data_IF_912402666911
#
_entry.id   IF_912402666911
#
_cell.length_a   1.000
_cell.length_b   1.000
_cell.length_c   1.000
_cell.angle_alpha   90.00
_cell.angle_beta   90.00
_cell.angle_gamma   90.00
#
_symmetry.space_group_name_H-M   'P 1'
#
loop_
_entity.id
_entity.type
_entity.pdbx_description
1 polymer ?
#
# COMPACT_ATOMS: atom_id res chain seq x y z
N UNK A 1 17.99 -43.76 -0.64
CA UNK A 1 17.05 -43.87 0.26
C UNK A 1 16.73 -45.34 0.68
N UNK A 2 17.62 -46.55 1.75
CA UNK A 2 17.61 -47.72 1.11
C UNK A 2 17.00 -48.65 2.32
N UNK A 3 17.14 -47.66 3.88
CA UNK A 3 16.49 -48.18 4.21
C UNK A 3 15.85 -46.90 5.88
N UNK A 4 14.47 -46.56 5.88
CA UNK A 4 14.29 -45.54 7.08
C UNK A 4 13.76 -46.34 8.41
N UNK A 5 14.70 -45.41 9.39
CA UNK A 5 14.29 -45.54 10.87
C UNK A 5 13.55 -44.73 11.49
N UNK A 6 12.26 -45.20 12.13
CA UNK A 6 11.33 -44.09 12.84
C UNK A 6 11.33 -44.60 13.99
N UNK A 7 11.81 -43.39 15.41
CA UNK A 7 11.76 -43.61 16.41
C UNK A 7 10.46 -42.35 17.08
N UNK A 8 9.33 -42.68 17.84
CA UNK A 8 8.30 -41.49 17.63
C UNK A 8 7.90 -42.34 18.95
N UNK A 9 8.01 -40.64 19.77
CA UNK A 9 6.76 -41.06 21.24
C UNK A 9 6.09 -39.53 21.40
N UNK A 10 5.35 -39.86 21.98
CA UNK A 10 4.23 -38.66 22.09
C UNK A 10 4.26 -37.91 20.76
N UNK A 11 4.23 -38.15 19.66
CA UNK A 11 4.66 -37.08 18.89
C UNK A 11 2.86 -36.84 18.16
N UNK A 12 2.02 -36.14 18.54
CA UNK A 12 0.88 -35.89 17.92
C UNK A 12 -0.16 -37.03 18.33
N UNK A 13 -0.03 -37.48 19.41
CA UNK A 13 -0.75 -38.55 19.98
C UNK A 13 -0.36 -40.19 19.68
N UNK A 14 0.79 -40.34 19.08
CA UNK A 14 1.53 -41.27 18.54
C UNK A 14 1.94 -41.93 20.00
N UNK A 15 1.65 -42.75 21.28
CA UNK A 15 2.62 -43.44 22.40
C UNK A 15 3.35 -43.67 22.05
N UNK A 16 3.91 -44.46 21.44
CA UNK A 16 5.18 -45.07 21.01
C UNK A 16 5.07 -45.91 19.38
N UNK A 17 6.40 -45.69 18.76
CA UNK A 17 6.05 -46.48 17.60
C UNK A 17 7.81 -46.44 17.31
N UNK A 18 8.29 -47.33 16.69
CA UNK A 18 9.76 -48.07 16.32
C UNK A 18 9.32 -48.73 15.20
N UNK A 19 9.78 -48.97 13.95
CA UNK A 19 9.35 -49.13 12.83
C UNK A 19 10.59 -48.32 11.77
N UNK A 20 10.61 -49.85 11.59
CA UNK A 20 11.97 -49.78 9.85
C UNK A 20 11.50 -50.00 8.43
N UNK A 21 11.35 -49.14 7.73
CA UNK A 21 10.97 -49.29 6.28
C UNK A 21 12.08 -49.57 5.32
N UNK A 22 12.16 -50.66 4.32
CA UNK A 22 13.45 -50.88 3.59
C UNK A 22 12.66 -50.44 2.34
N UNK A 23 13.34 -49.55 1.77
CA UNK A 23 12.93 -49.09 0.15
C UNK A 23 13.56 -49.69 -0.89
N UNK A 24 14.64 -50.60 -0.81
CA UNK A 24 15.59 -51.46 -1.36
C UNK A 24 14.37 -52.12 -2.33
N UNK A 25 15.04 -52.68 -3.73
CA UNK A 25 14.23 -53.26 -4.64
C UNK A 25 14.55 -54.56 -4.55
N UNK A 26 13.15 -55.59 -4.92
CA UNK A 26 13.66 -57.43 -4.52
C UNK A 26 13.56 -57.55 -6.00
N UNK A 27 14.07 -58.89 -5.84
CA UNK A 27 13.59 -59.55 -7.34
C UNK A 27 11.68 -59.34 -7.31
N UNK A 28 11.11 -59.63 -7.08
CA UNK A 28 9.61 -58.78 -6.99
C UNK A 28 8.95 -57.40 -7.36
N UNK A 29 9.81 -56.83 -6.73
CA UNK A 29 9.44 -55.21 -6.83
C UNK A 29 10.76 -54.48 -7.21
N UNK A 30 11.46 -54.56 -8.16
CA UNK A 30 12.89 -53.94 -8.66
C UNK A 30 13.08 -52.51 -8.50
N UNK A 31 11.71 -51.78 -9.22
CA UNK A 31 11.90 -50.29 -8.36
C UNK A 31 12.06 -50.12 -7.06
N UNK A 32 11.62 -51.09 -5.98
CA UNK A 32 11.77 -50.65 -4.67
C UNK A 32 10.38 -50.86 -4.42
N UNK A 33 10.19 -50.33 -3.01
CA UNK A 33 9.23 -50.88 -2.13
C UNK A 33 7.88 -49.46 -1.81
N UNK A 34 6.52 -49.11 -1.57
CA UNK A 34 5.63 -48.75 -0.82
C UNK A 34 5.09 -49.13 0.23
N UNK A 35 4.95 -48.20 1.25
CA UNK A 35 4.35 -48.50 2.28
C UNK A 35 2.98 -48.10 2.43
N UNK A 36 2.00 -48.83 2.07
CA UNK A 36 0.77 -48.33 2.77
C UNK A 36 0.45 -48.52 4.20
N UNK A 37 0.04 -47.73 5.26
CA UNK A 37 -0.23 -47.57 6.56
C UNK A 37 -1.51 -47.64 6.95
N UNK A 38 -2.17 -48.34 7.73
CA UNK A 38 -3.72 -48.99 7.31
C UNK A 38 -3.96 -49.16 9.51
N UNK A 39 -4.43 -47.82 9.38
CA UNK A 39 -4.90 -47.98 11.03
C UNK A 39 -6.31 -47.22 11.22
N UNK A 40 -6.84 -48.08 12.51
CA UNK A 40 -8.52 -46.91 12.49
C UNK A 40 -8.11 -45.93 12.83
N UNK A 41 -9.62 -44.89 12.97
CA UNK A 41 -9.49 -43.66 13.11
C UNK A 41 -9.12 -43.46 14.57
N UNK A 42 -8.56 -41.89 14.48
CA UNK A 42 -8.07 -41.93 15.80
C UNK A 42 -6.80 -42.41 16.29
N UNK A 43 -5.64 -42.89 15.07
CA UNK A 43 -4.88 -43.74 16.06
C UNK A 43 -3.81 -42.91 15.69
N UNK A 44 -2.59 -43.05 14.43
CA UNK A 44 -1.64 -42.42 14.30
C UNK A 44 -1.66 -41.98 12.46
N UNK A 45 -2.59 -42.16 12.00
CA UNK A 45 -2.70 -41.86 10.24
C UNK A 45 -1.86 -40.61 10.45
N UNK A 46 -2.89 -39.29 10.43
CA UNK A 46 -2.62 -38.08 10.62
C UNK A 46 -1.39 -37.52 10.81
N UNK A 47 -1.31 -38.13 12.60
CA UNK A 47 -0.32 -37.72 13.47
C UNK A 47 0.55 -37.93 12.97
N UNK A 48 1.44 -39.19 11.95
CA UNK A 48 2.62 -39.78 11.49
C UNK A 48 2.80 -38.45 10.00
N UNK A 49 1.78 -38.25 9.54
CA UNK A 49 1.67 -37.26 8.23
C UNK A 49 2.55 -35.97 8.85
N UNK A 50 1.92 -35.56 9.93
CA UNK A 50 1.82 -34.41 10.87
C UNK A 50 3.91 -34.26 11.67
N UNK A 51 3.91 -35.15 11.67
CA UNK A 51 5.36 -35.77 12.34
C UNK A 51 6.26 -35.08 11.68
N UNK A 52 6.04 -35.92 10.21
CA UNK A 52 7.23 -35.46 9.09
C UNK A 52 7.09 -34.39 8.56
N UNK A 53 6.04 -33.71 8.49
CA UNK A 53 5.97 -32.19 8.36
C UNK A 53 6.38 -31.36 9.27
N UNK A 54 6.67 -31.39 10.67
CA UNK A 54 7.98 -30.94 10.82
C UNK A 54 8.77 -30.85 10.90
N UNK A 55 9.22 -32.29 10.43
CA UNK A 55 10.92 -32.51 10.17
C UNK A 55 11.31 -31.95 8.96
N UNK A 56 10.34 -31.27 7.85
CA UNK A 56 10.55 -31.13 6.43
C UNK A 56 10.21 -29.41 7.04
N UNK A 57 9.69 -29.28 7.94
CA UNK A 57 9.64 -27.56 8.21
C UNK A 57 10.73 -26.85 9.38
N UNK A 58 11.20 -28.08 10.22
CA UNK A 58 12.26 -27.87 10.74
C UNK A 58 11.86 -27.58 12.21
N UNK A 59 10.57 -27.76 12.29
CA UNK A 59 10.15 -27.58 13.42
C UNK A 59 10.05 -28.61 14.82
N UNK A 60 9.83 -28.42 16.47
CA UNK A 60 9.53 -29.43 16.76
C UNK A 60 8.56 -30.17 17.14
N UNK A 61 8.28 -31.60 16.72
CA UNK A 61 6.81 -32.21 17.08
C UNK A 61 6.68 -32.33 18.90
N UNK A 62 5.23 -32.62 19.06
CA UNK A 62 5.12 -32.28 20.51
C UNK A 62 3.70 -32.92 20.57
N UNK A 63 3.18 -33.06 21.84
CA UNK A 63 2.17 -33.61 22.61
C UNK A 63 0.54 -32.51 22.68
N UNK A 64 0.15 -32.28 21.66
CA UNK A 64 -0.81 -30.72 21.78
C UNK A 64 -2.19 -30.98 23.32
N UNK A 65 -1.81 -32.17 23.79
CA UNK A 65 -2.93 -32.58 24.87
C UNK A 65 -2.31 -32.48 26.02
N UNK A 66 -1.01 -33.33 26.11
CA UNK A 66 -0.01 -33.05 27.16
C UNK A 66 1.04 -32.45 26.55
N UNK A 67 1.05 -31.33 26.75
CA UNK A 67 2.84 -30.29 26.25
C UNK A 67 3.81 -30.73 27.29
N UNK A 68 3.50 -31.70 28.61
CA UNK A 68 4.30 -31.80 29.52
C UNK A 68 5.35 -33.13 29.45
N UNK A 69 4.56 -33.75 28.58
CA UNK A 69 5.37 -34.92 27.77
C UNK A 69 6.29 -35.49 27.42
N UNK A 70 7.24 -35.92 27.52
CA UNK A 70 8.98 -35.62 26.46
C UNK A 70 8.42 -36.37 25.46
N UNK A 71 8.21 -35.45 24.50
CA UNK A 71 8.30 -36.11 22.76
C UNK A 71 9.93 -36.39 22.64
N UNK A 72 9.57 -37.35 21.81
CA UNK A 72 10.54 -38.53 20.63
C UNK A 72 10.57 -38.36 19.53
N UNK A 73 11.05 -37.54 18.49
CA UNK A 73 11.59 -37.59 16.81
C UNK A 73 12.04 -37.68 16.72
N UNK A 74 12.99 -39.48 16.05
CA UNK A 74 14.44 -39.59 16.04
C UNK A 74 14.10 -40.11 14.38
N UNK A 75 13.95 -39.87 13.51
CA UNK A 75 13.85 -40.70 11.81
C UNK A 75 15.24 -40.59 11.23
N UNK A 76 15.38 -41.48 11.03
CA UNK A 76 16.77 -41.44 10.52
C UNK A 76 16.73 -42.23 9.00
N UNK A 77 17.96 -42.78 8.45
CA UNK A 77 17.77 -43.27 7.26
C UNK A 77 19.51 -43.71 6.62
N UNK A 78 19.57 -44.75 6.86
CA UNK A 78 20.58 -45.83 5.63
C UNK A 78 20.78 -45.57 3.89
N UNK A 79 21.65 -45.06 3.60
CA UNK A 79 23.04 -44.20 4.48
C UNK A 79 22.31 -43.01 5.05
N UNK A 80 23.00 -42.68 6.12
CA UNK A 80 22.75 -41.29 7.01
C UNK A 80 22.29 -39.96 5.69
N UNK A 81 23.16 -39.56 5.13
CA UNK A 81 23.05 -38.55 4.07
C UNK A 81 21.83 -38.62 3.21
N UNK A 82 20.94 -39.71 3.56
CA UNK A 82 19.92 -39.90 2.63
C UNK A 82 18.33 -39.18 2.78
N UNK A 83 18.76 -38.58 4.60
CA UNK A 83 17.37 -38.06 4.97
C UNK A 83 18.06 -36.57 5.35
N UNK A 84 17.00 -35.70 4.71
CA UNK A 84 16.93 -34.13 5.71
C UNK A 84 15.46 -33.35 5.09
N UNK A 85 15.47 -32.30 5.89
CA UNK A 85 14.59 -31.64 6.31
C UNK A 85 14.23 -31.66 4.54
N UNK A 86 14.83 -31.17 2.95
CA UNK A 86 14.72 -31.25 2.39
C UNK A 86 14.26 -31.83 1.11
N UNK A 87 14.39 -33.31 2.00
CA UNK A 87 14.37 -34.46 0.93
C UNK A 87 13.28 -35.21 1.46
N UNK A 88 12.78 -34.48 2.54
CA UNK A 88 11.10 -35.28 2.67
C UNK A 88 9.95 -34.18 1.94
N UNK A 89 8.96 -34.80 1.41
CA UNK A 89 7.59 -33.99 1.08
C UNK A 89 6.26 -34.93 1.74
N UNK A 90 5.45 -33.83 2.28
CA UNK A 90 4.54 -34.57 3.11
C UNK A 90 3.31 -34.14 2.03
N UNK A 91 2.80 -34.53 1.67
CA UNK A 91 1.06 -34.07 0.92
C UNK A 91 0.20 -34.62 2.19
N UNK A 92 -0.51 -33.02 2.10
CA UNK A 92 -1.96 -33.05 3.40
C UNK A 92 -2.71 -33.33 3.03
N UNK A 93 -3.75 -33.40 3.14
CA UNK A 93 -5.15 -33.87 3.08
C UNK A 93 -5.86 -32.31 2.47
N UNK A 94 -6.85 -32.16 1.45
CA UNK A 94 -7.13 -31.19 0.87
C UNK A 94 -7.55 -30.24 2.34
N UNK A 95 -6.79 -29.13 2.09
CA UNK A 95 -7.51 -28.05 3.14
C UNK A 95 -7.77 -26.88 2.47
N UNK A 96 -9.64 -26.28 2.35
CA UNK A 96 -10.21 -25.48 1.60
C UNK A 96 -9.30 -24.36 1.43
N UNK A 97 -8.39 -23.75 2.96
CA UNK A 97 -7.18 -22.91 2.76
C UNK A 97 -6.22 -22.34 1.89
N UNK A 98 -6.04 -23.62 0.98
CA UNK A 98 -4.86 -23.24 0.16
C UNK A 98 -5.07 -21.69 -0.69
N UNK A 99 -5.73 -21.29 -0.78
CA UNK A 99 -6.18 -19.73 -1.57
C UNK A 99 -5.92 -18.50 -0.39
N UNK A 100 -4.11 -18.58 -0.75
CA UNK A 100 -3.91 -17.45 0.13
C UNK A 100 -4.38 -16.17 -1.03
N UNK A 101 -5.19 -15.29 -0.71
CA UNK A 101 -5.42 -13.69 -1.03
C UNK A 101 -4.18 -13.08 -1.42
N UNK A 102 -4.07 -12.75 -2.49
CA UNK A 102 -3.09 -12.18 -3.25
C UNK A 102 -2.72 -12.71 -4.39
N UNK A 103 -2.90 -11.51 -5.41
CA UNK A 103 -2.25 -11.57 -6.85
C UNK A 103 -0.99 -12.90 -7.27
N UNK A 104 -1.81 -13.70 -7.60
CA UNK A 104 -1.12 -14.55 -8.93
C UNK A 104 -0.70 -16.04 -8.28
N UNK A 105 -1.55 -16.88 -8.17
CA UNK A 105 -1.52 -18.53 -7.71
C UNK A 105 -0.51 -19.25 -9.09
N UNK A 106 0.50 -18.36 -9.90
CA UNK A 106 1.00 -18.78 -10.78
C UNK A 106 2.27 -18.80 -11.09
N UNK A 107 3.50 -18.40 -9.89
CA UNK A 107 4.59 -18.75 -9.52
C UNK A 107 4.78 -19.61 -9.30
N UNK A 108 4.84 -21.36 -9.58
CA UNK A 108 4.76 -22.39 -9.18
C UNK A 108 5.13 -22.96 -8.27
N UNK A 109 6.93 -22.37 -8.55
CA UNK A 109 7.77 -22.55 -7.41
C UNK A 109 7.66 -21.62 -6.09
N UNK A 110 7.31 -22.50 -4.92
CA UNK A 110 7.09 -21.43 -4.17
C UNK A 110 7.92 -20.97 -3.74
N UNK A 111 9.23 -21.09 -3.67
CA UNK A 111 10.33 -20.46 -3.21
C UNK A 111 10.62 -18.75 -3.95
N UNK A 112 10.38 -19.32 -5.49
CA UNK A 112 10.37 -17.51 -6.43
C UNK A 112 8.63 -16.47 -6.28
N UNK A 113 7.88 -17.98 -5.95
CA UNK A 113 6.45 -17.25 -5.72
C UNK A 113 6.96 -16.30 -4.25
N UNK A 114 7.67 -17.19 -2.62
CA UNK A 114 7.68 -16.28 -1.88
C UNK A 114 8.65 -15.29 -2.08
N UNK A 115 9.69 -14.92 -2.84
CA UNK A 115 10.23 -13.74 -2.82
C UNK A 115 9.74 -12.92 -4.16
N UNK A 116 8.93 -13.18 -4.62
CA UNK A 116 8.16 -11.85 -5.37
C UNK A 116 7.28 -11.58 -4.44
N UNK A 117 6.19 -12.34 -4.14
CA UNK A 117 5.57 -11.83 -3.43
C UNK A 117 6.15 -10.89 -1.42
N UNK A 118 7.06 -11.21 -1.30
CA UNK A 118 7.85 -10.51 0.21
C UNK A 118 8.46 -9.39 -1.11
N UNK A 119 9.02 -9.30 -1.98
CA UNK A 119 9.47 -8.06 -2.81
C UNK A 119 8.01 -7.25 -2.85
N UNK A 120 6.89 -8.17 -3.72
CA UNK A 120 5.76 -6.66 -3.49
C UNK A 120 5.41 -6.16 -2.45
N UNK A 121 5.08 -7.29 -1.56
CA UNK A 121 4.96 -6.62 0.00
C UNK A 121 5.19 -5.69 0.72
N UNK A 122 7.12 -5.91 0.54
CA UNK A 122 7.81 -4.77 0.72
C UNK A 122 7.62 -3.57 0.36
N UNK A 123 7.78 -3.67 -1.14
CA UNK A 123 7.52 -2.17 -1.87
C UNK A 123 6.38 -1.28 -1.80
N UNK A 124 5.64 -2.25 -1.45
CA UNK A 124 4.12 -1.34 -0.88
C UNK A 124 3.75 -0.99 0.65
N UNK A 125 4.92 -1.88 1.55
CA UNK A 125 4.72 -1.00 2.74
C UNK A 125 4.88 -0.13 2.94
N UNK A 126 6.49 0.28 2.15
CA UNK A 126 7.49 1.35 2.22
C UNK A 126 7.14 2.29 1.86
N UNK A 127 6.07 1.91 0.11
CA UNK A 127 5.26 3.05 -0.28
C UNK A 127 4.16 3.82 0.80
N UNK A 128 3.77 3.30 1.31
CA UNK A 128 2.46 3.14 2.47
C UNK A 128 3.23 4.67 3.42
N UNK A 129 3.98 3.89 4.02
CA UNK A 129 5.13 4.72 5.20
C UNK A 129 5.60 5.93 4.67
N UNK A 130 6.21 5.99 3.31
CA UNK A 130 6.51 7.14 2.71
C UNK A 130 4.94 8.02 2.55
N UNK A 131 3.83 7.60 1.85
CA UNK A 131 2.94 8.47 1.72
C UNK A 131 2.50 9.18 2.95
N UNK A 132 2.30 8.28 3.83
CA UNK A 132 2.08 8.88 5.39
C UNK A 132 3.49 9.88 5.96
N UNK A 133 4.44 9.93 5.77
CA UNK A 133 5.36 10.85 6.05
C UNK A 133 4.92 11.95 5.39
N UNK A 134 5.00 11.62 3.89
CA UNK A 134 4.94 13.13 3.32
C UNK A 134 2.91 13.77 3.84
N UNK A 135 2.35 12.85 4.38
CA UNK A 135 1.15 13.80 4.57
C UNK A 135 1.08 14.29 5.75
N UNK A 136 1.78 14.21 6.76
CA UNK A 136 1.98 14.41 7.81
C UNK A 136 2.99 15.82 7.94
N UNK A 137 4.37 15.87 7.12
CA UNK A 137 4.96 16.42 6.42
C UNK A 137 4.22 17.68 6.01
N UNK A 138 3.31 17.49 4.80
CA UNK A 138 2.88 18.52 4.84
C UNK A 138 1.33 19.14 5.14
N UNK A 139 1.00 18.77 5.88
CA UNK A 139 0.00 18.99 6.99
C UNK A 139 -1.55 18.24 5.87
N UNK A 140 -1.39 17.37 5.32
CA UNK A 140 -2.26 17.16 4.18
C UNK A 140 -3.44 16.64 5.03
N UNK A 141 -4.68 17.24 4.28
CA UNK A 141 -5.77 16.81 4.87
C UNK A 141 -6.57 15.65 4.87
N UNK A 142 -7.49 15.51 5.82
CA UNK A 142 -8.41 13.93 5.85
C UNK A 142 -7.19 12.89 5.57
N UNK A 143 -8.50 11.85 5.04
CA UNK A 143 -8.16 10.18 4.58
C UNK A 143 -6.72 9.77 3.35
N UNK A 144 -7.36 10.60 3.10
CA UNK A 144 -6.35 10.62 1.50
C UNK A 144 -5.27 10.59 1.37
N UNK A 145 -4.67 10.08 0.50
CA UNK A 145 -2.99 10.22 -0.24
C UNK A 145 -3.09 12.05 -0.32
N UNK A 146 -1.68 12.35 -0.42
CA UNK A 146 -1.10 13.40 -1.50
C UNK A 146 -0.83 13.10 -2.61
N UNK A 147 -0.54 11.67 -3.16
CA UNK A 147 -0.38 11.78 -4.74
C UNK A 147 -0.83 11.56 -5.72
N UNK A 148 -1.99 12.33 -5.47
CA UNK A 148 -2.85 12.87 -6.95
C UNK A 148 -2.34 14.20 -7.28
N UNK A 149 -2.17 15.15 -6.03
CA UNK A 149 -1.91 16.35 -6.18
C UNK A 149 -0.25 16.15 -6.62
N UNK A 150 0.60 15.40 -5.91
CA UNK A 150 1.91 15.28 -6.38
C UNK A 150 2.35 15.11 -8.14
N UNK A 151 1.13 13.77 -8.52
CA UNK A 151 1.27 13.82 -9.72
C UNK A 151 0.49 14.65 -10.99
N UNK A 152 -0.21 16.03 -10.32
CA UNK A 152 -0.57 16.89 -10.95
C UNK A 152 0.37 17.86 -11.17
N UNK A 153 1.22 18.24 -9.76
CA UNK A 153 2.26 19.47 -9.78
C UNK A 153 3.72 18.78 -11.03
N UNK A 154 3.91 17.24 -10.92
CA UNK A 154 5.16 16.90 -11.45
C UNK A 154 5.06 15.96 -12.56
N UNK A 155 3.85 15.69 -13.10
CA UNK A 155 3.02 14.83 -13.97
C UNK A 155 3.74 13.48 -14.42
N UNK A 156 4.16 13.32 -13.31
CA UNK A 156 4.82 11.36 -13.44
C UNK A 156 3.64 10.83 -14.12
N UNK A 157 4.28 9.39 -14.66
CA UNK A 157 3.23 8.50 -15.18
C UNK A 157 2.79 7.58 -13.81
N UNK A 158 4.58 6.92 -13.53
CA UNK A 158 4.57 6.15 -12.78
C UNK A 158 5.35 6.89 -11.21
N UNK A 159 4.35 6.33 -10.33
CA UNK A 159 4.69 6.81 -8.74
C UNK A 159 6.06 6.32 -8.10
N UNK A 160 6.02 5.03 -8.81
CA UNK A 160 7.07 4.21 -8.05
C UNK A 160 8.62 4.28 -8.95
N UNK A 161 8.59 4.80 -10.47
CA UNK A 161 9.96 5.36 -10.86
C UNK A 161 10.19 6.74 -10.10
N UNK A 162 9.57 7.50 -9.86
CA UNK A 162 9.26 8.75 -9.53
C UNK A 162 10.07 9.13 -8.29
N UNK A 163 9.47 8.32 -7.82
CA UNK A 163 10.04 8.86 -5.91
C UNK A 163 11.12 7.70 -5.98
N UNK A 164 11.36 6.79 -6.76
CA UNK A 164 12.36 6.21 -6.14
C UNK A 164 14.16 7.21 -6.55
N UNK A 165 13.90 7.80 -8.07
CA UNK A 165 14.57 8.64 -8.79
C UNK A 165 14.95 10.27 -8.33
N UNK A 166 13.67 10.31 -7.44
CA UNK A 166 13.65 11.66 -6.55
C UNK A 166 14.53 11.61 -5.78
N UNK A 167 14.82 10.52 -4.40
CA UNK A 167 15.36 9.96 -3.76
C UNK A 167 16.92 10.53 -3.60
N UNK A 168 17.41 10.54 -5.05
CA UNK A 168 18.76 10.74 -5.55
C UNK A 168 19.32 12.12 -5.79
N UNK A 169 17.81 12.81 -5.78
CA UNK A 169 17.91 13.93 -6.14
C UNK A 169 17.76 15.24 -5.14
N UNK A 170 17.64 14.93 -3.97
CA UNK A 170 17.63 15.63 -2.65
C UNK A 170 18.67 16.12 -1.75
N UNK A 171 18.29 17.64 -1.88
CA UNK A 171 19.79 18.49 -0.75
C UNK A 171 19.70 18.76 0.11
N UNK A 172 18.59 18.26 1.00
CA UNK A 172 18.55 18.44 2.06
C UNK A 172 17.66 19.82 2.28
N UNK A 173 17.30 20.63 1.51
CA UNK A 173 16.95 21.60 1.52
C UNK A 173 15.08 21.75 2.53
N UNK A 174 14.58 22.42 3.59
CA UNK A 174 13.61 21.65 4.62
C UNK A 174 13.13 23.45 4.81
N UNK A 175 13.57 24.26 4.01
CA UNK A 175 13.40 26.03 5.12
C UNK A 175 11.52 26.01 4.80
N UNK A 176 10.62 25.00 4.01
CA UNK A 176 9.62 25.30 4.20
C UNK A 176 8.55 24.03 4.70
N UNK A 177 9.53 23.17 5.93
CA UNK A 177 8.93 22.35 6.44
C UNK A 177 7.17 22.73 7.16
N UNK A 178 7.88 23.83 8.15
CA UNK A 178 6.55 24.27 8.42
C UNK A 178 5.25 25.11 8.22
N UNK A 179 5.49 24.61 7.09
CA UNK A 179 4.41 25.13 5.89
C UNK A 179 3.21 24.68 5.98
N UNK A 180 1.79 24.36 6.46
CA UNK A 180 0.36 23.80 5.66
C UNK A 180 0.26 23.89 3.83
N UNK A 181 0.31 23.03 3.72
CA UNK A 181 -0.01 23.08 2.20
C UNK A 181 -1.27 23.29 1.33
N UNK A 182 -2.04 22.90 2.50
CA UNK A 182 -3.72 23.25 1.94
C UNK A 182 -3.69 24.71 2.31
N UNK A 183 -3.26 25.31 2.85
CA UNK A 183 -3.30 26.27 3.55
C UNK A 183 -3.21 27.38 2.75
N UNK A 184 -2.21 27.14 1.76
CA UNK A 184 -1.69 28.05 0.26
C UNK A 184 -2.09 27.81 -1.33
N UNK A 185 -1.92 26.16 -1.40
CA UNK A 185 -2.53 25.65 -2.66
C UNK A 185 -3.67 24.79 -2.14
N UNK A 186 -5.37 25.34 -2.59
CA UNK A 186 -6.25 24.85 -2.12
C UNK A 186 -6.98 24.98 -3.87
N UNK A 187 -7.91 24.55 -4.26
CA UNK A 187 -9.09 25.28 -5.73
C UNK A 187 -9.08 25.99 -5.65
N UNK A 188 -9.63 27.38 -4.91
CA UNK A 188 -9.58 28.70 -4.71
C UNK A 188 -8.76 29.25 -4.84
N UNK A 189 -7.47 28.93 -4.19
CA UNK A 189 -6.50 29.79 -3.96
C UNK A 189 -5.77 29.59 -5.25
N UNK A 190 -5.99 28.42 -6.06
CA UNK A 190 -5.00 27.83 -7.26
C UNK A 190 -5.96 28.81 -8.77
N UNK A 191 -7.73 28.87 -8.25
CA UNK A 191 -8.08 29.35 -9.48
C UNK A 191 -8.27 30.52 -9.28
N UNK A 192 -7.92 31.66 -7.88
CA UNK A 192 -8.01 32.87 -7.91
C UNK A 192 -6.45 33.27 -8.25
N UNK A 193 -5.32 32.54 -8.52
CA UNK A 193 -4.26 32.68 -9.32
C UNK A 193 -4.54 32.56 -10.64
N UNK A 194 -5.21 31.53 -10.80
CA UNK A 194 -4.82 31.47 -12.22
C UNK A 194 -5.82 32.48 -13.22
N UNK A 195 -6.82 33.09 -12.17
CA UNK A 195 -7.88 33.83 -12.90
C UNK A 195 -7.29 35.43 -13.07
N UNK A 196 -6.22 35.93 -12.64
CA UNK A 196 -5.58 37.22 -12.27
C UNK A 196 -4.81 38.20 -12.28
N UNK A 197 -4.40 38.36 -12.04
CA UNK A 197 -2.82 39.58 -11.66
C UNK A 197 -2.68 39.57 -10.34
N UNK A 198 -3.29 38.23 -9.04
CA UNK A 198 -3.15 38.92 -7.87
C UNK A 198 -1.75 38.28 -7.21
N UNK A 199 -0.77 37.56 -8.07
CA UNK A 199 0.90 37.26 -7.73
C UNK A 199 1.39 38.83 -8.19
N UNK A 200 1.03 39.56 -8.81
CA UNK A 200 2.15 40.73 -9.01
C UNK A 200 1.23 41.74 -7.79
N UNK A 201 -0.03 42.17 -7.61
CA UNK A 201 -0.21 42.95 -6.68
C UNK A 201 -0.02 42.78 -4.95
N UNK A 202 -0.15 40.92 -5.18
CA UNK A 202 -0.10 40.54 -3.64
C UNK A 202 0.73 41.19 -2.82
N UNK A 203 1.71 41.48 -3.16
CA UNK A 203 3.09 41.70 -2.59
C UNK A 203 2.99 42.80 -1.80
N UNK A 204 2.27 44.04 -3.18
CA UNK A 204 2.49 45.77 -2.25
C UNK A 204 0.85 45.22 -1.34
N UNK A 205 -0.18 44.42 -1.74
CA UNK A 205 -1.10 44.56 -1.01
C UNK A 205 -1.00 43.98 0.56
N UNK A 206 -0.02 42.84 0.48
CA UNK A 206 0.18 42.53 2.04
C UNK A 206 1.13 43.72 3.13
N UNK A 207 2.29 44.25 2.70
CA UNK A 207 2.77 45.37 3.20
C UNK A 207 1.60 46.77 3.43
N UNK A 208 0.99 46.81 2.56
CA UNK A 208 0.25 48.02 3.25
C UNK A 208 -1.00 47.24 3.83
N UNK A 209 -1.58 46.29 3.96
CA UNK A 209 -2.68 45.32 4.77
C UNK A 209 -1.60 45.20 6.30
N UNK A 210 -0.33 45.43 6.28
CA UNK A 210 0.52 45.17 7.77
C UNK A 210 0.59 46.28 8.61
N UNK A 211 0.99 47.21 7.41
CA UNK A 211 0.81 48.80 8.13
C UNK A 211 -0.19 49.37 8.10
N UNK A 212 -1.31 49.03 7.71
CA UNK A 212 -2.64 48.80 7.77
C UNK A 212 -3.20 48.29 9.06
N UNK A 213 -2.88 47.35 9.91
CA UNK A 213 -3.16 46.54 10.75
C UNK A 213 -2.10 46.92 11.91
N UNK A 214 -1.05 47.03 11.94
CA UNK A 214 -0.20 47.82 13.13
C UNK A 214 0.40 49.18 13.31
N UNK A 215 0.24 50.10 12.38
CA UNK A 215 0.04 51.22 12.49
C UNK A 215 -1.49 52.12 12.94
N UNK A 216 -2.38 51.15 12.82
CA UNK A 216 -3.81 51.64 12.58
C UNK A 216 -4.20 51.92 14.78
N UNK A 217 -4.50 53.05 14.86
CA UNK A 217 -5.19 52.86 16.31
C UNK A 217 -6.47 52.42 17.00
N UNK A 218 -7.30 52.16 15.41
CA UNK A 218 -8.52 51.33 15.10
C UNK A 218 -8.40 50.25 15.12
N UNK A 219 -7.70 49.56 13.80
CA UNK A 219 -7.84 48.41 13.47
C UNK A 219 -6.36 47.42 14.25
N UNK A 220 -6.85 46.44 14.20
CA UNK A 220 -5.60 45.24 14.65
C UNK A 220 -5.59 43.76 13.66
N UNK A 221 -4.45 43.43 13.77
CA UNK A 221 -4.57 41.79 13.01
C UNK A 221 -5.40 41.19 13.13
N UNK A 222 -6.15 40.86 14.97
CA UNK A 222 -7.39 40.03 14.79
C UNK A 222 -8.77 41.00 14.59
N UNK A 223 -8.85 42.33 14.67
CA UNK A 223 -10.21 43.28 14.16
C UNK A 223 -9.30 44.35 13.19
N UNK A 224 -9.46 43.30 11.81
CA UNK A 224 -8.66 43.75 10.55
C UNK A 224 -10.21 44.65 10.18
N UNK A 225 -10.21 45.52 8.92
CA UNK A 225 -11.14 45.67 8.02
C UNK A 225 -12.30 45.32 7.74
N UNK A 226 -12.36 44.04 7.32
CA UNK A 226 -13.24 42.63 6.97
C UNK A 226 -13.95 42.81 8.51
N UNK A 227 -13.32 42.23 9.48
CA UNK A 227 -14.41 41.86 10.62
C UNK A 227 -15.14 43.87 11.20
N UNK A 228 -14.35 44.74 10.59
CA UNK A 228 -15.71 46.23 11.64
C UNK A 228 -16.60 45.74 9.98
N UNK A 229 -16.47 45.62 8.77
CA UNK A 229 -17.41 45.53 8.06
C UNK A 229 -18.12 44.58 8.56
N UNK A 230 -18.15 43.63 8.45
CA UNK A 230 -19.21 42.63 8.96
C UNK A 230 -19.31 42.78 10.48
N UNK A 231 -19.04 43.83 11.45
CA UNK A 231 -19.73 43.93 12.45
C UNK A 231 -20.75 45.56 11.94
N UNK A 232 -19.93 46.24 11.07
CA UNK A 232 -21.14 47.42 10.58
C UNK A 232 -22.35 46.91 10.36
N UNK A 233 -22.32 46.08 9.52
CA UNK A 233 -23.39 44.62 8.67
C UNK A 233 -24.04 44.33 9.69
N UNK A 234 -24.05 43.84 10.64
CA UNK A 234 -24.42 42.54 11.50
C UNK A 234 -25.14 43.70 12.55
N UNK A 235 -24.82 45.18 12.80
CA UNK A 235 -25.69 45.58 14.07
C UNK A 235 -26.58 46.64 13.28
N UNK A 236 -25.95 46.63 11.80
CA UNK A 236 -27.43 47.50 10.70
C UNK A 236 -28.54 46.38 10.78
N UNK A 237 -28.14 45.10 10.34
CA UNK A 237 -29.19 43.86 9.95
C UNK A 237 -30.19 43.74 10.99
N UNK A 238 -29.86 43.55 12.39
CA UNK A 238 -29.93 43.51 13.74
C UNK A 238 -31.02 44.60 13.84
N UNK A 239 -31.18 45.70 13.40
CA UNK A 239 -31.68 46.53 13.86
C UNK A 239 -31.07 47.52 15.30
N UNK A 240 -30.03 47.08 14.96
CA UNK A 240 -29.07 48.25 16.89
C UNK A 240 -29.38 49.22 16.75
N UNK A 241 -29.00 50.05 15.75
CA UNK A 241 -28.79 50.99 15.67
C UNK A 241 -30.14 51.94 15.19
N UNK A 242 -31.35 51.65 14.72
CA UNK A 242 -32.48 51.99 14.60
C UNK A 242 -33.63 51.74 16.01
N UNK A 243 -32.80 50.65 17.40
CA UNK A 243 -33.51 50.92 18.29
C UNK A 243 -32.50 52.00 19.50
N UNK A 244 -31.83 52.80 18.36
CA UNK A 244 -31.23 53.61 19.07
C UNK A 244 -29.97 53.56 20.28
N UNK A 245 -29.37 52.51 20.01
CA UNK A 245 -28.37 52.27 20.31
C UNK A 245 -27.04 52.67 19.73
N UNK A 246 -25.85 53.16 20.74
CA UNK A 246 -24.99 53.42 20.39
C UNK A 246 -23.53 52.55 20.24
N UNK A 247 -22.42 52.46 19.68
CA UNK A 247 -21.00 52.22 20.05
C UNK A 247 -19.98 53.20 20.55
N UNK A 248 -19.63 52.37 21.44
CA UNK A 248 -18.12 53.33 21.99
C UNK A 248 -16.98 52.47 21.32
N UNK A 249 -16.32 53.19 20.71
CA UNK A 249 -14.95 52.63 19.94
C UNK A 249 -13.44 53.49 20.18
N UNK A 250 -12.98 52.64 20.90
CA UNK A 250 -11.32 52.85 21.09
C UNK A 250 -11.09 53.13 19.99
N UNK A 251 -10.34 54.63 19.63
CA UNK A 251 -9.15 54.62 18.30
C UNK A 251 -8.00 55.38 19.36
N UNK A 252 -7.24 54.89 19.29
CA UNK A 252 -5.90 54.99 20.10
C UNK A 252 -6.07 55.90 21.73
N UNK A 253 -6.92 55.05 22.29
CA UNK A 253 -6.73 55.41 23.38
C UNK A 253 -8.56 56.26 23.74
N UNK A 254 -8.86 57.10 22.58
CA UNK A 254 -9.56 58.08 23.01
C UNK A 254 -11.17 57.09 22.45
N UNK A 255 -12.19 57.33 23.17
CA UNK A 255 -13.46 57.03 22.73
C UNK A 255 -14.09 57.53 22.08
N UNK A 256 -14.58 57.32 20.68
CA UNK A 256 -15.44 58.08 19.86
C UNK A 256 -16.95 57.26 20.37
N UNK A 257 -18.13 57.89 19.99
CA UNK A 257 -19.37 57.39 19.99
C UNK A 257 -19.78 57.14 18.62
N UNK A 258 -20.61 56.34 18.03
CA UNK A 258 -20.98 55.41 16.98
C UNK A 258 -22.63 55.06 16.66
N UNK A 259 -23.30 56.33 16.16
CA UNK A 259 -24.38 56.11 15.91
C UNK A 259 -25.11 55.86 14.86
N UNK A 260 -24.64 55.06 13.75
CA UNK A 260 -24.86 54.59 12.88
C UNK A 260 -23.55 53.52 12.02
N UNK A 261 -24.07 52.63 11.06
CA UNK A 261 -23.69 51.99 10.37
C UNK A 261 -22.55 52.64 9.85
N UNK A 262 -22.93 53.72 8.99
CA UNK A 262 -22.09 54.88 8.36
C UNK A 262 -21.13 55.40 9.10
N UNK A 263 -21.63 55.62 10.06
CA UNK A 263 -20.44 56.26 11.11
C UNK A 263 -19.03 55.46 11.01
N UNK A 264 -19.58 54.02 11.69
CA UNK A 264 -18.70 53.20 12.04
C UNK A 264 -17.88 52.92 10.10
N UNK A 265 -18.51 52.69 9.03
CA UNK A 265 -17.49 52.54 8.06
C UNK A 265 -17.00 53.93 7.55
N UNK A 266 -17.17 54.87 7.98
CA UNK A 266 -16.71 56.44 7.59
C UNK A 266 -15.63 56.04 8.60
N UNK A 267 -15.07 55.44 9.93
CA UNK A 267 -14.01 55.44 10.95
C UNK A 267 -12.62 54.49 9.91
N UNK A 268 -13.18 53.53 9.63
CA UNK A 268 -12.44 52.40 8.55
C UNK A 268 -11.87 52.88 7.41
N UNK A 269 -12.94 53.96 6.71
CA UNK A 269 -12.23 54.18 5.59
C UNK A 269 -11.41 55.49 6.18
N UNK A 270 -11.60 56.13 6.77
CA UNK A 270 -10.56 57.33 7.00
C UNK A 270 -9.17 56.89 7.40
N UNK A 271 -9.46 55.67 8.13
CA UNK A 271 -7.82 55.27 8.59
C UNK A 271 -7.23 54.19 7.16
N UNK A 272 -8.68 53.63 6.11
CA UNK A 272 -7.44 53.22 5.18
C UNK A 272 -7.06 54.21 4.30
N UNK A 273 -8.08 55.15 3.90
CA UNK A 273 -7.31 56.59 3.39
C UNK A 273 -5.98 57.09 4.15
N UNK A 274 -5.74 56.91 5.40
CA UNK A 274 -4.61 57.83 5.96
C UNK A 274 -3.31 56.97 5.55
N UNK A 275 -3.47 55.75 5.74
CA UNK A 275 -2.41 54.73 5.20
C UNK A 275 -1.61 54.63 3.96
N UNK A 276 -3.26 54.12 2.86
CA UNK A 276 -2.71 53.98 1.38
C UNK A 276 -2.53 55.08 0.72
N UNK A 277 -3.08 56.77 0.91
CA UNK A 277 -3.01 58.15 0.58
C UNK A 277 -3.53 58.36 -0.93
N UNK A 278 -2.96 57.18 -2.06
CA UNK A 278 -3.78 57.41 -2.98
C UNK A 278 -4.63 56.68 -3.30
N UNK A 279 -5.68 57.39 -4.44
CA UNK A 279 -7.21 56.79 -4.83
C UNK A 279 -6.70 55.25 -5.83
N UNK A 280 -5.08 55.50 -6.10
CA UNK A 280 -4.88 54.72 -7.34
C UNK A 280 -4.63 53.34 -6.53
N UNK A 281 -3.86 53.43 -5.18
CA UNK A 281 -3.35 52.61 -4.63
C UNK A 281 -4.63 52.10 -3.73
N UNK A 282 -5.52 52.82 -2.97
CA UNK A 282 -6.25 52.70 -2.16
C UNK A 282 -7.47 51.71 -3.38
N UNK A 283 -7.89 51.58 -4.71
CA UNK A 283 -8.13 51.16 -5.52
C UNK A 283 -7.44 49.38 -6.02
N UNK A 284 -6.56 49.58 -5.77
CA UNK A 284 -5.60 48.26 -6.19
C UNK A 284 -5.75 47.34 -5.05
N UNK A 285 -5.71 48.10 -3.72
CA UNK A 285 -5.91 47.44 -2.82
C UNK A 285 -7.58 47.00 -2.34
N UNK A 286 -8.21 47.56 -3.00
CA UNK A 286 -9.53 47.03 -2.24
C UNK A 286 -10.22 45.91 -3.57
N UNK A 287 -9.52 46.00 -4.67
CA UNK A 287 -9.50 44.91 -5.71
C UNK A 287 -9.01 43.54 -4.99
N UNK A 288 -8.17 43.30 -4.78
CA UNK A 288 -6.93 42.85 -4.27
C UNK A 288 -7.74 42.10 -2.72
N UNK A 289 -8.12 43.01 -2.07
CA UNK A 289 -8.75 42.32 -0.66
C UNK A 289 -10.25 42.31 -1.15
N UNK A 290 -11.41 42.69 -1.67
CA UNK A 290 -12.28 41.87 -2.30
C UNK A 290 -12.32 40.78 -2.86
N UNK A 291 -11.24 40.35 -3.63
CA UNK A 291 -11.15 38.71 -4.40
C UNK A 291 -10.23 37.69 -3.04
N UNK A 292 -9.44 38.42 -2.30
CA UNK A 292 -8.96 37.55 -0.62
C UNK A 292 -10.40 37.11 -0.31
N UNK A 293 -11.50 37.93 0.19
CA UNK A 293 -12.65 38.40 1.08
C UNK A 293 -14.01 37.17 0.03
N UNK A 294 -13.61 37.05 -0.67
CA UNK A 294 -14.59 36.33 -1.85
C UNK A 294 -15.31 34.95 -0.61
N UNK A 295 -14.44 33.95 -0.27
CA UNK A 295 -14.86 32.82 0.35
C UNK A 295 -13.99 32.81 1.60
N UNK A 296 -14.29 31.61 2.71
CA UNK A 296 -13.65 31.60 3.58
C UNK A 296 -12.14 30.76 3.42
N UNK A 297 -11.78 30.42 2.12
CA UNK A 297 -10.49 29.51 2.39
C UNK A 297 -9.67 31.11 1.81
N UNK A 298 -10.03 31.97 0.52
CA UNK A 298 -9.40 32.88 0.51
C UNK A 298 -8.74 33.76 1.83
N UNK A 299 -10.09 34.04 2.83
CA UNK A 299 -9.74 34.88 3.95
C UNK A 299 -8.55 34.16 4.87
N UNK A 300 -8.84 32.64 5.34
CA UNK A 300 -7.82 31.85 6.03
C UNK A 300 -6.26 31.85 4.84
N UNK A 301 -6.69 31.88 3.87
CA UNK A 301 -5.06 32.01 3.08
C UNK A 301 -4.42 33.55 3.49
N UNK A 302 -5.63 34.84 2.93
CA UNK A 302 -4.71 36.02 3.94
C UNK A 302 -4.07 35.93 5.22
N UNK A 303 -4.76 35.50 6.03
CA UNK A 303 -4.30 35.24 7.53
C UNK A 303 -3.34 34.47 7.43
N UNK A 304 -3.26 33.28 6.72
CA UNK A 304 -1.97 32.66 6.86
C UNK A 304 -0.71 33.31 6.17
N UNK A 305 -1.15 34.37 5.34
CA UNK A 305 -0.14 34.80 4.95
C UNK A 305 0.59 35.94 5.60
N UNK A 306 -0.52 36.41 6.65
CA UNK A 306 0.04 37.55 7.30
C UNK A 306 1.11 36.70 8.76
N UNK A 307 1.12 35.61 8.83
CA UNK A 307 1.46 35.16 9.97
C UNK A 307 2.97 34.59 9.34
N UNK A 308 3.08 33.81 7.70
CA UNK A 308 4.10 34.04 6.93
C UNK A 308 4.69 34.62 6.24
N UNK A 309 4.88 36.16 6.06
CA UNK A 309 5.48 36.63 5.24
C UNK A 309 6.72 36.64 4.30
N UNK A 310 7.51 35.52 4.97
CA UNK A 310 8.53 35.22 4.30
C UNK A 310 8.30 34.15 3.18
N UNK A 311 6.69 33.88 2.43
CA UNK A 311 6.62 33.05 1.13
C UNK A 311 6.06 34.08 0.17
N UNK A 312 6.01 35.75 0.31
CA UNK A 312 5.43 36.59 -0.49
C UNK A 312 5.98 36.58 -1.60
N UNK A 313 7.66 36.80 -1.17
CA UNK A 313 8.18 36.74 -2.86
C UNK A 313 7.99 35.58 -3.60
N UNK A 314 8.14 34.29 -3.14
CA UNK A 314 7.99 33.09 -3.70
C UNK A 314 6.78 33.04 -4.69
N UNK A 315 5.77 33.42 -4.02
CA UNK A 315 4.37 33.88 -4.60
C UNK A 315 3.73 34.08 -5.92
N UNK A 316 5.09 35.03 -6.64
CA UNK A 316 5.47 35.60 -7.84
C UNK A 316 5.54 34.70 -8.59
N UNK A 317 5.40 33.55 -8.57
CA UNK A 317 5.91 32.07 -9.54
C UNK A 317 4.84 30.90 -8.66
N UNK A 318 3.80 30.81 -8.61
CA UNK A 318 3.00 29.99 -7.71
C UNK A 318 3.38 28.87 -7.79
N UNK A 319 3.30 28.30 -9.60
CA UNK A 319 3.48 26.77 -9.97
C UNK A 319 4.67 26.44 -9.25
N UNK A 320 5.89 27.13 -9.26
CA UNK A 320 7.45 27.07 -8.59
C UNK A 320 7.29 27.08 -7.41
N UNK A 321 6.57 27.71 -6.63
CA UNK A 321 6.68 27.48 -5.37
C UNK A 321 6.04 26.51 -4.94
N UNK A 322 4.95 25.92 -5.46
CA UNK A 322 4.32 24.40 -5.57
C UNK A 322 5.23 23.38 -5.46
N UNK A 323 5.89 23.51 -6.73
CA UNK A 323 7.49 22.29 -6.52
C UNK A 323 8.19 22.48 -5.33
N UNK A 324 8.86 23.96 -5.21
CA UNK A 324 9.38 24.05 -4.17
C UNK A 324 9.37 23.84 -2.62
N UNK A 325 7.80 24.02 -2.29
CA UNK A 325 6.86 23.32 -0.86
C UNK A 325 7.48 21.73 -1.37
N UNK A 326 6.49 20.69 -1.79
CA UNK A 326 6.78 19.69 -1.95
C UNK A 326 8.55 19.28 -2.08
N UNK A 327 8.58 19.82 -2.47
CA UNK A 327 10.97 19.53 -2.45
C UNK A 327 11.51 19.36 -0.69
N UNK A 328 10.79 21.05 -0.21
CA UNK A 328 10.96 20.88 1.07
C UNK A 328 10.49 19.59 2.22
N UNK A 329 9.34 19.23 1.47
CA UNK A 329 8.38 18.16 2.49
C UNK A 329 9.22 16.78 2.22
N UNK A 330 9.60 16.07 0.97
CA UNK A 330 10.51 15.43 0.38
C UNK A 330 12.02 15.20 0.91
N UNK A 331 12.73 16.28 1.20
CA UNK A 331 13.77 16.38 1.91
C UNK A 331 13.27 16.18 3.77
N UNK A 332 12.10 16.48 4.03
CA UNK A 332 11.68 15.91 5.49
C UNK A 332 11.90 14.32 5.35
N UNK A 333 10.82 14.20 4.10
CA UNK A 333 10.83 12.36 4.31
C UNK A 333 12.20 11.51 3.71
N UNK A 334 13.58 12.45 3.59
CA UNK A 334 14.82 11.72 2.90
C UNK A 334 15.22 10.13 3.63
N UNK A 335 14.50 9.97 4.72
CA UNK A 335 15.08 8.51 4.87
C UNK A 335 13.81 7.78 4.35
N UNK A 336 12.21 8.18 4.29
CA UNK A 336 11.52 7.32 4.18
C UNK A 336 11.71 6.77 2.47
N UNK A 337 11.72 8.15 1.54
CA UNK A 337 12.61 8.36 0.27
C UNK A 337 13.54 6.90 -0.15
N UNK A 338 14.87 7.38 0.75
CA UNK A 338 15.74 6.21 0.71
C UNK A 338 15.59 5.07 1.53
N UNK A 339 14.78 4.66 1.92
CA UNK A 339 14.00 2.92 1.78
C UNK A 339 13.01 2.92 0.90
N UNK A 340 12.21 3.65 0.33
CA UNK A 340 11.32 3.26 -0.67
C UNK A 340 11.94 2.98 -1.93
N UNK A 341 13.26 3.73 -1.96
CA UNK A 341 13.94 3.63 -2.89
C UNK A 341 14.80 2.00 -3.44
N UNK A 342 15.57 1.52 -2.33
CA UNK A 342 16.20 0.87 -2.15
C UNK A 342 15.18 -0.40 -2.24
N UNK A 343 14.03 -0.34 -1.20
CA UNK A 343 13.19 -1.40 -1.72
C UNK A 343 12.54 -1.56 -3.19
N UNK A 344 12.06 -0.43 -4.12
CA UNK A 344 11.78 -0.32 -5.30
C UNK A 344 13.33 -0.98 -6.22
N UNK A 345 14.37 -0.77 -5.50
CA UNK A 345 15.83 -1.52 -6.59
C UNK A 345 15.33 -2.73 -6.24
N UNK A 346 15.71 -3.10 -5.27
CA UNK A 346 15.50 -4.38 -4.54
C UNK A 346 14.21 -5.49 -5.35
N UNK A 347 13.19 -5.32 -5.31
CA UNK A 347 11.82 -5.22 -6.12
C UNK A 347 11.78 -5.42 -7.51
N UNK A 348 12.97 -4.46 -7.98
CA UNK A 348 13.11 -4.89 -9.75
C UNK A 348 13.83 -5.75 -10.08
N UNK A 349 15.17 -5.86 -9.14
CA UNK A 349 15.72 -7.20 -9.61
C UNK A 349 15.55 -8.40 -9.29
N UNK A 350 14.82 -8.26 -8.06
CA UNK A 350 14.22 -9.67 -7.62
C UNK A 350 12.95 -10.39 -8.83
N UNK A 351 12.13 -9.34 -9.06
CA UNK A 351 11.16 -9.14 -10.37
C UNK A 351 11.64 -9.26 -11.42
N UNK A 352 12.89 -9.09 -12.08
CA UNK A 352 13.15 -9.50 -13.37
C UNK A 352 14.15 -10.48 -13.23
N UNK A 353 15.08 -11.25 -12.19
CA UNK A 353 15.38 -12.37 -11.76
C UNK A 353 14.67 -13.51 -11.97
N UNK A 354 12.75 -13.15 -11.18
CA UNK A 354 11.46 -13.81 -11.27
C UNK A 354 11.34 -14.50 -12.07
N UNK A 355 11.40 -13.58 -13.20
CA UNK A 355 10.30 -13.32 -14.82
C UNK A 355 11.42 -14.28 -15.32
N UNK A 356 12.55 -14.03 -15.19
CA UNK A 356 13.45 -14.76 -15.77
C UNK A 356 13.35 -16.40 -16.15
N UNK A 357 13.83 -16.82 -14.40
CA UNK A 357 13.74 -17.93 -14.27
C UNK A 357 12.43 -18.98 -14.44
N UNK A 358 11.16 -18.07 -14.35
CA UNK A 358 10.02 -18.48 -14.96
C UNK A 358 9.90 -19.11 -16.43
N UNK A 359 10.63 -17.88 -17.16
CA UNK A 359 10.74 -18.29 -18.82
C UNK A 359 11.37 -19.39 -19.02
N UNK A 360 12.23 -19.83 -18.36
CA UNK A 360 13.30 -20.89 -18.63
C UNK A 360 12.76 -22.13 -18.38
N UNK A 361 11.50 -22.23 -17.15
CA UNK A 361 10.65 -23.11 -16.87
C UNK A 361 9.22 -23.35 -17.42
N UNK A 362 9.38 -22.51 -19.02
CA UNK A 362 8.10 -22.68 -19.71
C UNK A 362 7.35 -24.01 -20.47
N UNK A 363 8.78 -24.80 -20.71
CA UNK A 363 8.58 -25.34 -21.43
C UNK A 363 8.49 -26.83 -20.29
N UNK A 364 8.91 -26.57 -19.24
CA UNK A 364 8.17 -27.52 -18.23
C UNK A 364 6.61 -27.37 -17.48
N UNK A 365 6.59 -26.21 -17.64
CA UNK A 365 4.68 -25.91 -17.23
C UNK A 365 3.89 -26.59 -18.05
N UNK A 366 4.28 -26.13 -19.57
CA UNK A 366 3.25 -26.62 -20.62
C UNK A 366 3.29 -28.27 -20.72
N UNK A 367 4.50 -28.95 -19.95
CA UNK A 367 4.20 -30.21 -19.84
C UNK A 367 2.99 -30.59 -18.66
N UNK A 368 3.42 -30.34 -17.34
CA UNK A 368 2.40 -30.48 -16.36
C UNK A 368 1.23 -30.07 -16.58
N UNK A 369 1.16 -28.75 -16.99
CA UNK A 369 -0.22 -28.69 -17.56
C UNK A 369 -0.98 -29.34 -18.65
N UNK A 370 -0.26 -30.06 -19.43
CA UNK A 370 -0.82 -31.01 -20.29
C UNK A 370 -1.18 -32.31 -19.70
N UNK A 371 -0.34 -32.87 -18.46
CA UNK A 371 -0.33 -33.83 -18.38
C UNK A 371 -1.56 -34.00 -16.94
N UNK A 372 -2.03 -32.83 -16.76
CA UNK A 372 -3.33 -32.50 -16.01
C UNK A 372 -4.57 -32.46 -16.81
N UNK A 373 -4.14 -31.71 -17.78
CA UNK A 373 -5.82 -31.48 -18.73
C UNK A 373 -5.49 -32.62 -19.39
N UNK A 374 -4.72 -34.13 -19.51
CA UNK A 374 -5.43 -35.29 -20.32
C UNK A 374 -5.61 -35.96 -19.05
N UNK A 375 -5.21 -36.21 -18.01
CA UNK A 375 -5.46 -36.85 -16.78
C UNK A 375 -7.17 -36.75 -15.96
N UNK A 376 -7.29 -35.69 -15.84
CA UNK A 376 -7.79 -35.39 -15.10
C UNK A 376 -9.31 -34.76 -15.88
N UNK A 377 -10.59 -35.09 -15.44
CA UNK A 377 -12.33 -34.81 -16.49
C UNK A 377 -12.50 -33.55 -15.39
N UNK A 378 -12.51 -32.04 -15.63
CA UNK A 378 -12.69 -31.18 -14.77
C UNK A 378 -13.49 -29.95 -15.90
N UNK A 379 -14.31 -29.30 -15.14
CA UNK A 379 -14.97 -28.44 -16.33
C UNK A 379 -13.93 -27.43 -16.56
N UNK A 380 -12.76 -27.14 -16.59
CA UNK A 380 -12.11 -26.47 -16.90
C UNK A 380 -10.53 -26.69 -17.24
N UNK A 381 -10.16 -25.74 -18.46
CA UNK A 381 -8.43 -26.16 -18.70
C UNK A 381 -7.92 -24.94 -18.40
N UNK A 382 -6.30 -25.61 -17.57
CA UNK A 382 -5.62 -24.72 -17.62
C UNK A 382 -4.54 -24.54 -19.15
N UNK A 383 -4.04 -22.88 -19.58
CA UNK A 383 -3.68 -22.60 -20.22
C UNK A 383 -2.48 -21.35 -19.64
N UNK A 384 -1.51 -21.55 -20.27
CA UNK A 384 -0.43 -20.51 -19.65
C UNK A 384 -0.36 -19.55 -20.68
N UNK A 385 -0.66 -18.45 -20.02
CA UNK A 385 -0.58 -17.31 -20.90
C UNK A 385 0.37 -16.30 -20.52
N UNK A 386 0.90 -15.43 -21.67
CA UNK A 386 2.16 -14.72 -21.36
C UNK A 386 1.27 -13.28 -21.08
N UNK A 387 1.39 -13.15 -19.99
CA UNK A 387 0.75 -11.58 -19.20
C UNK A 387 1.59 -10.59 -19.55
N UNK A 388 1.27 -9.58 -20.23
CA UNK A 388 1.99 -8.05 -20.00
C UNK A 388 1.41 -7.07 -18.48
N UNK A 389 2.65 -7.07 -18.30
CA UNK A 389 2.43 -5.58 -17.15
C UNK A 389 1.88 -6.29 -15.63
N UNK A 390 2.08 -6.01 -14.28
CA UNK A 390 1.89 -4.25 -13.77
C UNK A 390 3.10 -4.75 -12.74
N UNK A 391 4.50 -4.60 -12.71
CA UNK A 391 4.68 -3.13 -12.19
C UNK A 391 6.09 -2.32 -12.78
N UNK A 392 6.61 -3.24 -13.87
CA UNK A 392 7.66 -3.50 -14.26
C UNK A 392 8.23 -3.96 -15.16
N UNK A 393 7.21 -3.83 -16.66
CA UNK A 393 7.57 -4.16 -17.86
C UNK A 393 8.30 -5.27 -18.11
N UNK A 394 7.84 -6.52 -17.42
CA UNK A 394 8.24 -8.13 -17.41
C UNK A 394 7.05 -8.93 -17.67
N UNK A 395 7.35 -9.81 -18.82
CA UNK A 395 6.24 -11.23 -19.24
C UNK A 395 6.68 -12.09 -18.42
N UNK A 396 5.43 -12.08 -17.47
CA UNK A 396 5.98 -13.55 -16.79
C UNK A 396 4.56 -14.41 -17.39
N UNK A 397 4.82 -15.54 -17.52
CA UNK A 397 3.60 -16.61 -17.58
C UNK A 397 2.87 -16.90 -17.04
N UNK A 398 1.95 -16.68 -16.79
CA UNK A 398 1.40 -16.93 -16.00
C UNK A 398 -0.24 -18.13 -16.57
N UNK A 399 -0.45 -19.14 -15.77
CA UNK A 399 -1.42 -20.03 -15.86
C UNK A 399 -3.13 -19.81 -15.69
N UNK A 400 -3.62 -19.19 -17.10
CA UNK A 400 -5.02 -18.91 -16.55
C UNK A 400 -5.78 -20.05 -16.67
N UNK A 401 -7.54 -19.85 -16.50
CA UNK A 401 -8.57 -21.26 -16.72
C UNK A 401 -8.94 -20.62 -17.87
N UNK A 402 -9.51 -21.56 -18.46
CA UNK A 402 -10.62 -21.41 -19.28
C UNK A 402 -11.80 -22.25 -18.60
N UNK A 403 -12.90 -22.05 -18.50
CA UNK A 403 -14.21 -22.70 -18.21
C UNK A 403 -15.17 -23.05 -18.98
N UNK A 404 -15.60 -24.66 -18.77
CA UNK A 404 -16.37 -25.15 -20.28
C UNK A 404 -17.61 -25.05 -19.40
N UNK A 405 -18.69 -24.89 -19.82
CA UNK A 405 -20.19 -25.53 -19.44
C UNK A 405 -20.71 -26.54 -20.43
N UNK A 406 -20.28 -26.91 -21.56
CA UNK A 406 -20.38 -27.97 -23.03
C UNK A 406 -21.23 -27.38 -23.80
N UNK A 407 -21.09 -25.57 -23.93
CA UNK A 407 -21.60 -25.25 -25.24
C UNK A 407 -20.97 -23.90 -25.46
N UNK A 408 -20.31 -23.27 -24.34
CA UNK A 408 -19.46 -22.17 -24.30
C UNK A 408 -18.32 -22.42 -23.82
N UNK A 409 -17.01 -21.34 -23.70
CA UNK A 409 -15.89 -20.95 -23.17
C UNK A 409 -15.49 -20.01 -22.69
N UNK A 410 -14.89 -19.96 -21.47
CA UNK A 410 -14.86 -18.09 -21.48
C UNK A 410 -13.90 -18.44 -20.18
N UNK A 411 -12.37 -17.46 -19.96
CA UNK A 411 -11.55 -17.06 -19.40
C UNK A 411 -12.11 -16.90 -17.86
N UNK A 412 -11.56 -17.57 -16.91
CA UNK A 412 -12.36 -17.27 -15.16
C UNK A 412 -11.15 -16.88 -14.55
N UNK A 413 -11.51 -15.91 -13.64
CA UNK A 413 -10.44 -15.79 -12.03
C UNK A 413 -10.26 -16.57 -11.65
N UNK A 414 -9.34 -17.34 -10.87
CA UNK A 414 -9.47 -18.37 -10.04
C UNK A 414 -10.16 -18.13 -8.75
N UNK A 415 -10.81 -16.83 -8.35
CA UNK A 415 -11.24 -16.66 -7.21
C UNK A 415 -12.73 -17.03 -7.61
N UNK A 416 -13.34 -16.85 -8.75
CA UNK A 416 -14.54 -17.12 -9.17
C UNK A 416 -14.54 -18.15 -9.75
N UNK A 417 -13.53 -19.34 -10.20
CA UNK A 417 -13.79 -20.51 -10.42
C UNK A 417 -13.93 -21.27 -9.02
N UNK A 418 -13.12 -21.06 -8.05
CA UNK A 418 -13.12 -21.84 -6.82
C UNK A 418 -14.21 -21.61 -5.88
N UNK A 419 -15.51 -20.80 -6.18
CA UNK A 419 -16.75 -20.61 -6.33
C UNK A 419 -17.55 -21.56 -6.26
N UNK A 420 -17.49 -21.82 -7.79
CA UNK A 420 -18.08 -22.78 -8.52
C UNK A 420 -18.03 -24.35 -8.33
N UNK A 421 -16.39 -24.48 -8.27
CA UNK A 421 -16.34 -26.33 -8.32
C UNK A 421 -16.82 -26.75 -7.23
N UNK A 422 -17.17 -27.62 -7.42
CA UNK A 422 -17.32 -29.31 -6.34
C UNK A 422 -16.06 -29.40 -5.59
N UNK A 423 -16.24 -29.82 -4.44
CA UNK A 423 -14.92 -30.45 -3.60
C UNK A 423 -14.20 -31.50 -4.39
N UNK A 424 -14.52 -32.23 -5.15
CA UNK A 424 -13.45 -32.90 -5.85
C UNK A 424 -12.86 -32.20 -6.82
N UNK A 425 -13.57 -31.49 -7.84
CA UNK A 425 -12.50 -30.57 -8.61
C UNK A 425 -11.72 -29.39 -8.39
N UNK A 426 -12.13 -28.95 -6.74
CA UNK A 426 -11.43 -28.14 -6.17
C UNK A 426 -10.24 -28.95 -5.34
N UNK A 427 -10.01 -30.19 -5.39
CA UNK A 427 -9.14 -31.34 -4.80
C UNK A 427 -7.90 -31.52 -6.35
N UNK A 428 -9.15 -31.69 -7.34
CA UNK A 428 -8.07 -31.78 -8.38
C UNK A 428 -7.23 -30.52 -8.64
N UNK A 429 -7.74 -29.02 -8.08
CA UNK A 429 -6.79 -28.23 -8.49
C UNK A 429 -5.75 -28.39 -7.73
N UNK A 430 -6.06 -28.42 -6.34
CA UNK A 430 -5.25 -28.95 -5.62
C UNK A 430 -3.75 -29.84 -5.72
N UNK A 431 -4.04 -31.00 -6.71
CA UNK A 431 -3.25 -32.39 -7.03
C UNK A 431 -2.51 -31.25 -8.36
N UNK A 432 -2.60 -30.09 -9.16
CA UNK A 432 -1.89 -29.71 -10.17
C UNK A 432 -0.76 -29.01 -9.18
N UNK A 433 -0.94 -28.18 -7.99
CA UNK A 433 0.20 -27.90 -7.13
C UNK A 433 1.05 -29.17 -6.65
N UNK A 434 0.58 -30.41 -6.32
CA UNK A 434 1.47 -31.24 -6.06
C UNK A 434 1.93 -31.93 -7.32
N UNK A 435 2.13 -32.52 -8.09
CA UNK A 435 2.65 -32.32 -9.05
C UNK A 435 3.17 -31.84 -10.27
N UNK A 436 3.34 -30.89 -10.05
CA UNK A 436 4.47 -29.29 -9.81
C UNK A 436 5.71 -29.63 -9.58
N UNK A 437 5.81 -30.21 -8.23
CA UNK A 437 6.62 -30.13 -6.82
C UNK A 437 7.13 -31.20 -7.15
N UNK A 438 6.14 -32.80 -7.51
CA UNK A 438 6.94 -33.92 -8.11
C UNK A 438 7.39 -33.58 -9.37
N UNK A 439 7.44 -32.94 -10.09
CA UNK A 439 7.93 -32.50 -11.23
C UNK A 439 9.24 -31.68 -11.28
N UNK A 440 9.23 -31.09 -10.24
CA UNK A 440 10.39 -29.74 -9.96
C UNK A 440 11.89 -30.74 -9.49
N UNK A 441 10.92 -32.04 -8.22
CA UNK A 441 12.26 -33.12 -7.66
C UNK A 441 12.59 -33.95 -8.82
N UNK A 442 11.49 -34.36 -9.90
CA UNK A 442 12.51 -35.10 -10.52
C UNK A 442 13.51 -34.64 -11.21
N UNK A 443 13.67 -33.63 -12.19
CA UNK A 443 14.28 -32.76 -12.73
C UNK A 443 16.01 -32.67 -12.12
N UNK A 444 15.46 -31.91 -10.67
CA UNK A 444 16.64 -32.03 -9.52
C UNK A 444 17.35 -33.01 -9.03
N UNK A 445 17.13 -34.61 -9.89
CA UNK A 445 17.52 -35.41 -9.62
C UNK A 445 17.39 -35.71 -8.09
N UNK A 446 16.25 -35.31 -7.30
CA UNK A 446 16.46 -34.97 -5.79
C UNK A 446 15.84 -36.37 -5.06
N UNK A 447 16.58 -37.40 -4.04
CA UNK A 447 15.86 -38.56 -3.85
C UNK A 447 14.57 -37.61 -2.87
N UNK A 448 13.51 -38.43 -2.84
CA UNK A 448 12.39 -37.59 -2.17
C UNK A 448 11.65 -38.48 -1.43
N UNK A 449 11.11 -38.79 -0.36
CA UNK A 449 10.61 -39.49 0.52
C UNK A 449 9.29 -38.90 0.55
N UNK A 450 8.44 -39.40 0.24
CA UNK A 450 6.97 -38.80 0.05
C UNK A 450 5.65 -39.58 0.60
N UNK A 451 5.45 -38.69 1.98
CA UNK A 451 4.34 -38.88 3.15
C UNK A 451 2.80 -38.72 2.21
N UNK A 452 2.05 -39.42 2.07
CA UNK A 452 0.86 -38.88 1.54
C UNK A 452 -0.28 -39.11 2.59
N UNK A 453 -0.54 -38.54 3.00
CA UNK A 453 -1.98 -38.27 4.04
C UNK A 453 -3.08 -37.81 3.26
N UNK A 454 -4.02 -39.05 3.06
CA UNK A 454 -5.31 -38.92 2.93
C UNK A 454 -5.69 -38.22 1.21
N UNK A 455 -4.78 -38.01 0.24
CA UNK A 455 -4.75 -37.65 -0.50
C UNK A 455 -6.43 -37.87 -1.72
N UNK A 456 -6.77 -38.88 -1.62
CA UNK A 456 -7.71 -39.69 -2.74
C UNK A 456 -9.19 -40.14 -2.30
N UNK A 457 -9.69 -39.56 -1.01
CA UNK A 457 -10.66 -40.55 -0.31
C UNK A 457 -11.58 -39.66 -0.89
N UNK A 458 -11.78 -38.79 -1.94
CA UNK A 458 -12.87 -38.16 -2.18
C UNK A 458 -13.03 -38.09 -3.98
N UNK A 459 -12.45 -39.12 -4.67
CA UNK A 459 -12.65 -39.19 -6.21
C UNK A 459 -13.66 -40.67 -6.39
N UNK A 460 -14.86 -39.64 -6.56
CA UNK A 460 -15.50 -40.88 -7.03
C UNK A 460 -15.36 -41.88 -8.23
N UNK A 461 -15.21 -43.15 -7.78
CA UNK A 461 -14.17 -44.28 -8.81
C UNK A 461 -14.92 -44.13 -10.36
#
# INVERSE_FOLDING_TARGET
>A
MDVLDIKLENCYGIQKLDAKFDFKGTQKTPDGSAFSIYAPNGFMKTSLARTFLDFQEGRDSQDLIFPTRTTIRAITAEPAASITPDSVFVIKPYVERYSGSGTSTLLVNPKLRGEYEEAVRNIESTQEDLLKTLKEASGWPGKASPVSEIKEVFKFTNPYEFFAELAGKLDGDTRFNDLSYIEIFNDKTISAFKAGTLHQQLQEYMSKYQELVEGSPLLSKKFNHAGASDVSKNLQTNGFFEANHTLNISNGGVRTEVSSAKELEGLVQAEKQRILGDKELSARFDAVDKQLQKNAELKKFREYLTLHPEILPELGDFEKFRKKLWFSYFNVAQSAMKIFAMAYASAKDVIAHTAKQAQEEKTKWAAVVTQFNERFYVPFKLVVQNQQDVILKGESPKVTFEFHDGQETCGVEEEKLLQVLSQGEKRALYILNVLFEVQARLESNQTTLFVVDDIADSFDY
#
